data_IF_793932483993
#
_entry.id   IF_793932483993
#
_cell.length_a   1.000
_cell.length_b   1.000
_cell.length_c   1.000
_cell.angle_alpha   90.00
_cell.angle_beta   90.00
_cell.angle_gamma   90.00
#
_symmetry.space_group_name_H-M   'P 1'
#
loop_
_entity.id
_entity.type
_entity.pdbx_description
1 polymer ?
#
# COMPACT_ATOMS: atom_id res chain seq x y z
N UNK A 1 -10.32 -12.98 -12.73
CA UNK A 1 -11.15 -11.93 -11.69
C UNK A 1 -10.06 -10.68 -12.30
N UNK A 2 -10.57 -10.08 -14.09
CA UNK A 2 -9.22 -8.86 -14.52
C UNK A 2 -10.38 -7.73 -13.22
N UNK A 3 -8.86 -7.10 -12.63
CA UNK A 3 -8.69 -5.85 -12.18
C UNK A 3 -8.58 -4.37 -12.82
N UNK A 4 -9.38 -3.83 -13.11
CA UNK A 4 -8.74 -2.56 -13.52
C UNK A 4 -8.32 -1.57 -12.66
N UNK A 5 -6.74 -1.67 -12.50
CA UNK A 5 -6.55 -0.60 -11.62
C UNK A 5 -7.32 0.96 -11.49
N UNK A 6 -7.81 1.73 -12.59
CA UNK A 6 -8.43 2.76 -12.30
C UNK A 6 -9.70 2.53 -11.43
N UNK A 7 -10.32 1.46 -11.23
CA UNK A 7 -11.36 1.82 -10.14
C UNK A 7 -11.27 1.86 -8.76
N UNK A 8 -9.89 1.74 -8.43
CA UNK A 8 -9.63 2.02 -7.43
C UNK A 8 -9.71 3.52 -6.73
N UNK A 9 -9.85 4.34 -7.65
CA UNK A 9 -10.54 5.79 -7.84
C UNK A 9 -11.81 5.97 -7.00
N UNK A 10 -12.88 4.74 -7.04
CA UNK A 10 -14.03 4.60 -7.08
C UNK A 10 -14.02 4.64 -5.50
N UNK A 11 -12.92 4.39 -4.61
CA UNK A 11 -13.06 4.38 -3.66
C UNK A 11 -12.33 5.66 -2.73
N UNK A 12 -11.83 6.30 -3.38
CA UNK A 12 -11.20 7.50 -2.79
C UNK A 12 -12.57 8.68 -2.53
N UNK A 13 -12.08 9.28 -1.16
CA UNK A 13 -12.83 9.88 -0.77
C UNK A 13 -12.24 11.36 -0.45
N UNK A 14 -11.32 11.59 -0.90
CA UNK A 14 -10.80 12.89 -1.37
C UNK A 14 -10.22 13.30 -2.65
N UNK A 15 -9.44 14.33 -3.09
CA UNK A 15 -8.98 14.71 -4.24
C UNK A 15 -7.53 14.22 -4.51
N UNK A 16 -6.86 13.87 -5.77
CA UNK A 16 -6.11 12.90 -5.79
C UNK A 16 -4.77 13.88 -6.14
N UNK A 17 -4.02 13.71 -5.41
CA UNK A 17 -2.36 14.93 -5.61
C UNK A 17 -2.33 14.82 -6.46
N UNK A 18 -1.68 16.20 -7.31
CA UNK A 18 -1.01 16.44 -8.39
C UNK A 18 0.43 16.28 -8.43
N UNK A 19 0.68 14.68 -8.51
CA UNK A 19 2.01 14.46 -8.74
C UNK A 19 3.19 15.38 -10.37
N UNK A 20 3.96 15.94 -10.77
CA UNK A 20 4.81 15.64 -11.51
C UNK A 20 5.67 14.82 -11.91
N UNK A 21 5.60 14.77 -12.69
CA UNK A 21 6.91 13.14 -13.16
C UNK A 21 8.26 13.47 -13.41
N UNK A 22 8.74 14.90 -13.80
CA UNK A 22 9.74 15.27 -13.55
C UNK A 22 10.24 15.21 -11.76
N UNK A 23 9.30 16.03 -10.63
CA UNK A 23 10.11 16.22 -9.81
C UNK A 23 9.86 15.27 -8.81
N UNK A 24 8.78 13.99 -9.50
CA UNK A 24 9.09 13.13 -8.75
C UNK A 24 10.46 11.73 -9.28
N UNK A 25 11.06 11.58 -10.51
CA UNK A 25 12.05 11.43 -10.83
C UNK A 25 13.24 11.53 -10.24
N UNK A 26 12.87 13.22 -10.49
CA UNK A 26 14.30 13.78 -9.43
C UNK A 26 14.44 13.66 -8.17
N UNK A 27 13.61 13.33 -7.36
CA UNK A 27 13.41 12.73 -6.11
C UNK A 27 13.93 11.21 -6.22
N UNK A 28 14.08 10.69 -6.77
CA UNK A 28 14.85 9.03 -7.19
C UNK A 28 13.54 7.88 -7.09
N UNK A 29 11.90 8.46 -7.71
CA UNK A 29 11.18 7.52 -7.70
C UNK A 29 11.34 6.74 -9.01
N UNK A 30 11.36 5.61 -8.85
CA UNK A 30 11.55 5.02 -10.03
C UNK A 30 10.02 5.37 -11.05
N UNK A 31 10.76 4.74 -12.62
CA UNK A 31 9.51 5.03 -13.33
C UNK A 31 7.93 4.32 -13.31
N UNK A 32 8.21 3.27 -12.68
CA UNK A 32 6.79 2.57 -12.65
C UNK A 32 6.26 3.08 -11.77
N UNK A 33 6.86 3.46 -10.64
CA UNK A 33 5.95 4.51 -9.60
C UNK A 33 5.49 5.60 -9.64
N UNK A 34 6.43 6.51 -10.05
CA UNK A 34 6.40 7.74 -11.02
C UNK A 34 4.90 8.11 -11.77
N UNK A 35 4.93 7.29 -12.80
CA UNK A 35 3.34 6.37 -13.80
C UNK A 35 2.52 6.23 -13.13
N UNK A 36 2.37 5.59 -12.01
CA UNK A 36 1.49 5.17 -11.00
C UNK A 36 0.45 6.08 -10.37
N UNK A 37 1.73 7.21 -10.15
CA UNK A 37 1.67 8.24 -8.99
C UNK A 37 0.47 9.86 -10.01
N UNK A 38 0.63 9.45 -11.04
CA UNK A 38 0.25 10.26 -12.66
C UNK A 38 -1.04 9.46 -13.34
N UNK A 39 -0.86 8.44 -13.52
CA UNK A 39 -1.99 7.98 -14.37
C UNK A 39 -3.13 7.74 -13.84
N UNK A 40 -2.78 6.83 -12.15
CA UNK A 40 -4.01 6.58 -11.96
C UNK A 40 -3.91 7.52 -10.26
N UNK A 41 -3.12 7.95 -9.88
CA UNK A 41 -2.85 8.83 -8.70
C UNK A 41 -3.13 8.11 -7.33
N UNK A 42 -3.29 8.89 -6.30
CA UNK A 42 -3.29 9.10 -4.72
C UNK A 42 -3.88 9.95 -4.29
N UNK A 43 -5.02 10.28 -3.44
CA UNK A 43 -5.56 10.97 -2.64
C UNK A 43 -4.65 11.18 -1.26
N UNK A 44 -5.18 12.58 -0.96
CA UNK A 44 -4.13 13.02 0.56
C UNK A 44 -4.45 11.81 1.47
N UNK A 45 -5.61 11.03 1.11
CA UNK A 45 -5.81 10.51 2.77
C UNK A 45 -6.48 8.92 1.98
N UNK A 46 -6.05 7.91 2.14
CA UNK A 46 -6.81 6.75 1.80
C UNK A 46 -6.74 5.55 3.07
N UNK A 47 -7.53 5.14 2.92
CA UNK A 47 -7.60 3.82 4.26
C UNK A 47 -6.68 4.85 5.74
N UNK A 48 -6.30 3.30 6.46
CA UNK A 48 -4.93 4.41 7.37
C UNK A 48 -4.15 4.87 6.82
N UNK A 49 -3.83 4.82 5.17
CA UNK A 49 -2.87 5.98 4.70
C UNK A 49 -2.85 7.49 4.50
N UNK A 50 -1.93 8.38 4.71
CA UNK A 50 -1.89 9.67 4.54
C UNK A 50 -0.32 9.50 3.18
N UNK A 51 -0.58 10.18 2.29
CA UNK A 51 0.21 10.60 1.46
C UNK A 51 0.34 12.07 0.97
N UNK A 52 1.74 12.02 0.67
CA UNK A 52 2.52 13.26 0.54
C UNK A 52 2.56 14.22 -0.84
N UNK A 53 2.03 15.55 -0.77
CA UNK A 53 2.61 16.53 -1.50
C UNK A 53 4.30 16.30 -2.49
N UNK A 54 4.94 16.12 -3.58
CA UNK A 54 6.34 15.89 -3.46
C UNK A 54 7.35 16.92 -2.82
N UNK A 55 6.80 18.04 -2.80
CA UNK A 55 7.27 18.70 -1.95
C UNK A 55 7.70 18.44 -0.69
N UNK A 56 7.15 17.76 0.12
CA UNK A 56 7.24 16.92 1.60
C UNK A 56 7.72 15.96 1.78
N UNK A 57 8.48 15.24 0.52
CA UNK A 57 9.52 14.45 0.32
C UNK A 57 10.36 14.52 1.11
N UNK A 58 10.81 13.47 1.99
CA UNK A 58 12.17 13.39 2.38
C UNK A 58 13.09 11.88 2.36
N UNK A 59 14.23 12.49 2.54
CA UNK A 59 15.11 10.79 2.29
C UNK A 59 15.35 10.48 3.79
N UNK A 60 15.80 9.20 3.62
CA UNK A 60 15.99 8.81 5.07
C UNK A 60 17.68 7.84 4.37
N UNK A 61 18.54 7.53 5.14
CA UNK A 61 19.52 6.61 5.19
C UNK A 61 19.20 5.64 6.09
N UNK A 62 18.80 3.98 5.53
CA UNK A 62 19.02 3.35 6.02
C UNK A 62 19.82 1.72 6.04
N UNK A 63 21.20 1.84 6.59
CA UNK A 63 22.08 0.80 6.67
C UNK A 63 22.28 1.12 5.17
N UNK A 64 23.28 1.92 4.63
CA UNK A 64 23.62 2.42 3.26
C UNK A 64 22.92 2.19 2.54
N UNK A 65 21.16 2.56 1.99
CA UNK A 65 20.57 2.37 1.53
C UNK A 65 19.49 3.67 1.83
N UNK A 66 19.04 4.48 0.70
CA UNK A 66 18.43 5.60 0.29
C UNK A 66 16.85 5.68 0.53
N UNK A 67 16.11 5.70 1.26
CA UNK A 67 14.45 5.96 1.22
C UNK A 67 14.05 7.02 1.28
N UNK A 68 13.03 6.87 0.23
CA UNK A 68 12.24 8.24 -0.34
C UNK A 68 10.94 8.04 0.63
N UNK A 69 10.40 8.90 1.95
CA UNK A 69 9.36 8.84 2.26
C UNK A 69 8.20 9.71 1.56
N UNK A 70 7.16 8.66 1.66
CA UNK A 70 6.18 9.13 0.54
C UNK A 70 4.67 9.54 1.52
N UNK A 71 4.34 9.42 2.65
CA UNK A 71 3.21 8.96 3.50
C UNK A 71 3.97 8.40 4.71
N UNK A 72 2.79 7.98 5.57
CA UNK A 72 2.76 7.56 6.62
C UNK A 72 1.32 6.85 6.81
N UNK A 73 1.02 5.88 7.71
CA UNK A 73 0.33 5.40 8.49
C UNK A 73 -0.92 6.37 9.13
N UNK A 74 -1.85 6.38 9.06
CA UNK A 74 -2.82 7.62 9.89
C UNK A 74 -3.19 6.89 11.53
N UNK A 75 -2.02 7.48 12.07
CA UNK A 75 -2.02 7.18 13.44
C UNK A 75 -3.30 7.38 14.15
N UNK A 76 -4.43 6.72 13.93
CA UNK A 76 -5.56 6.90 15.00
C UNK A 76 -5.12 6.23 16.48
N UNK A 77 -4.43 7.48 16.65
CA UNK A 77 -3.74 7.31 18.98
C UNK A 77 -2.26 6.69 19.07
N UNK A 78 -1.99 6.39 17.85
CA UNK A 78 -0.12 6.11 17.89
C UNK A 78 0.34 7.49 18.24
N UNK A 79 1.39 7.26 18.71
CA UNK A 79 2.59 8.99 19.05
C UNK A 79 3.20 9.00 18.03
N UNK A 80 3.80 7.78 17.50
CA UNK A 80 4.27 7.83 15.75
C UNK A 80 3.98 7.74 14.84
N UNK A 81 3.76 7.87 14.17
CA UNK A 81 2.59 7.23 12.63
C UNK A 81 4.59 6.54 12.02
N UNK A 82 3.75 5.18 11.36
CA UNK A 82 4.65 4.03 10.59
C UNK A 82 5.02 4.83 8.89
N UNK A 83 5.78 5.31 8.92
CA UNK A 83 6.14 5.56 7.35
C UNK A 83 5.69 4.74 5.96
N UNK A 84 5.94 5.42 5.24
CA UNK A 84 4.96 4.42 3.50
C UNK A 84 6.94 5.34 3.16
N UNK A 85 7.55 4.13 2.42
CA UNK A 85 8.90 4.27 1.97
C UNK A 85 9.24 3.94 0.32
N UNK A 86 9.50 4.39 -0.59
CA UNK A 86 9.95 4.21 -1.62
C UNK A 86 11.62 3.73 -1.65
N UNK A 87 12.17 2.83 -1.83
CA UNK A 87 13.81 2.80 -2.18
C UNK A 87 13.85 3.26 -3.34
N UNK A 88 15.33 4.00 -3.39
CA UNK A 88 15.29 5.22 -4.18
C UNK A 88 16.02 4.20 -5.74
N UNK A 89 15.60 4.42 -7.02
CA UNK A 89 15.86 3.29 -8.14
C UNK A 89 15.32 2.21 -7.71
N UNK A 90 14.31 1.73 -7.09
CA UNK A 90 13.86 0.70 -7.14
C UNK A 90 12.09 0.61 -7.13
N UNK A 91 11.14 -0.36 -7.54
CA UNK A 91 9.51 0.19 -7.22
C UNK A 91 9.18 -0.48 -6.10
N UNK A 92 9.90 -0.93 -5.02
CA UNK A 92 9.79 -1.62 -3.76
C UNK A 92 9.31 -0.74 -2.95
N UNK A 93 7.96 -1.16 -2.37
CA UNK A 93 7.24 -0.06 -1.22
C UNK A 93 7.34 -1.29 0.11
N UNK A 94 7.32 -0.15 0.77
CA UNK A 94 8.43 -0.15 2.40
C UNK A 94 7.71 0.41 3.65
N UNK A 95 7.84 -0.33 4.76
CA UNK A 95 6.99 0.54 5.46
C UNK A 95 7.81 0.46 6.79
N UNK A 96 7.86 0.89 7.76
CA UNK A 96 9.04 0.72 9.38
C UNK A 96 8.03 0.04 10.05
N UNK A 97 9.42 -0.60 10.88
CA UNK A 97 8.15 -1.74 11.63
C UNK A 97 7.44 -1.47 12.99
N UNK A 98 6.70 -2.38 13.27
CA UNK A 98 6.12 -2.11 14.92
C UNK A 98 6.92 -2.11 15.85
N UNK A 99 7.91 -3.33 15.69
CA UNK A 99 8.77 -3.16 16.98
C UNK A 99 10.34 -2.51 16.81
N UNK A 100 10.72 -2.07 15.52
CA UNK A 100 11.96 -1.32 15.49
C UNK A 100 11.64 -0.60 14.08
N UNK A 101 11.64 0.82 14.64
CA UNK A 101 11.78 1.98 13.85
C UNK A 101 12.86 2.43 12.86
N UNK A 102 14.26 2.08 13.04
CA UNK A 102 14.94 1.46 13.09
C UNK A 102 15.30 0.96 11.32
N UNK A 103 13.99 0.15 11.37
CA UNK A 103 14.14 -1.24 10.37
C UNK A 103 12.85 -1.10 9.39
N UNK A 104 13.05 -1.61 7.87
CA UNK A 104 11.77 -1.22 7.11
C UNK A 104 11.66 -2.36 6.09
N UNK A 105 10.51 -2.75 5.95
CA UNK A 105 10.20 -4.23 5.76
C UNK A 105 9.80 -3.77 4.15
N UNK A 106 9.62 -4.85 3.28
CA UNK A 106 8.80 -4.94 2.47
C UNK A 106 7.35 -5.13 2.34
N UNK A 107 6.68 -3.98 1.80
CA UNK A 107 4.77 -3.74 2.16
C UNK A 107 4.33 -4.69 1.12
N UNK A 108 4.81 -3.72 -0.25
CA UNK A 108 4.25 -4.89 -1.88
C UNK A 108 5.93 -4.54 -3.00
N UNK A 109 5.68 -4.85 -3.90
CA UNK A 109 6.53 -4.77 -4.93
C UNK A 109 6.70 -3.86 -5.60
N UNK A 110 5.36 -3.01 -5.45
CA UNK A 110 4.99 -1.37 -5.74
C UNK A 110 4.15 -0.79 -5.39
N UNK A 111 3.95 0.41 -5.58
CA UNK A 111 2.34 1.11 -5.31
C UNK A 111 1.18 0.64 -6.20
N UNK A 112 1.57 0.16 -7.36
CA UNK A 112 0.25 -0.31 -8.11
C UNK A 112 -0.48 -1.74 -7.19
N UNK A 113 0.86 -2.30 -6.93
CA UNK A 113 0.52 -3.48 -6.43
C UNK A 113 -0.44 -3.31 -4.95
N UNK A 114 0.32 -2.29 -4.79
CA UNK A 114 -0.28 -2.14 -3.03
C UNK A 114 -1.78 -1.62 -3.24
N UNK A 115 -2.15 -0.71 -4.20
CA UNK A 115 -3.36 -0.23 -4.90
C UNK A 115 -4.56 -1.53 -5.40
N UNK A 116 -3.80 -2.39 -6.09
CA UNK A 116 -4.44 -3.18 -6.55
C UNK A 116 -4.81 -4.45 -5.90
N UNK A 117 -4.03 -4.59 -4.50
CA UNK A 117 -4.44 -5.08 -2.80
C UNK A 117 -5.87 -4.63 -2.36
N UNK A 118 -5.95 -3.66 -2.43
CA UNK A 118 -6.66 -2.64 -1.73
C UNK A 118 -8.21 -2.73 -2.52
N UNK A 119 -7.80 -2.72 -3.99
CA UNK A 119 -9.43 -2.94 -5.39
C UNK A 119 -9.92 -4.16 -5.01
N UNK A 120 -8.81 -5.49 -4.76
CA UNK A 120 -9.22 -6.89 -4.65
C UNK A 120 -9.97 -6.79 -3.58
N UNK A 121 -9.42 -5.92 -2.07
CA UNK A 121 -10.34 -6.01 -1.59
C UNK A 121 -11.84 -5.34 -1.00
N UNK A 122 -11.36 -4.37 -1.45
CA UNK A 122 -12.98 -3.58 -1.81
C UNK A 122 -14.12 -4.66 -2.56
N UNK A 123 -13.56 -4.91 -3.95
CA UNK A 123 -14.53 -5.56 -4.83
C UNK A 123 -14.90 -6.87 -4.63
N UNK A 124 -13.98 -8.00 -3.81
CA UNK A 124 -14.14 -9.33 -3.37
C UNK A 124 -15.09 -9.21 -2.16
N UNK A 125 -15.16 -8.03 -1.17
CA UNK A 125 -16.08 -8.27 -0.07
C UNK A 125 -17.70 -7.77 -0.66
N UNK A 126 -17.49 -6.43 -1.83
CA UNK A 126 -19.06 -6.09 -1.95
C UNK A 126 -19.51 -7.26 -2.92
N UNK A 127 -18.68 -8.04 -3.74
CA UNK A 127 -19.40 -8.95 -4.56
C UNK A 127 -19.54 -10.45 -3.41
N UNK A 128 -18.75 -10.64 -2.33
CA UNK A 128 -19.57 -11.71 -1.54
C UNK A 128 -20.57 -10.95 -1.08
N UNK A 129 -20.85 -9.87 -0.09
CA UNK A 129 -22.02 -9.37 0.70
C UNK A 129 -23.13 -9.59 -0.45
N UNK A 130 -23.36 -8.89 -1.48
CA UNK A 130 -24.45 -9.00 -2.49
C UNK A 130 -25.09 -10.40 -2.91
N UNK A 131 -23.70 -11.87 -3.23
CA UNK A 131 -23.97 -13.19 -3.46
C UNK A 131 -24.47 -13.64 -1.95
N UNK A 132 -24.58 -12.93 -0.72
CA UNK A 132 -25.14 -13.62 0.41
C UNK A 132 -23.99 -14.52 1.41
N UNK A 133 -22.64 -14.31 0.98
CA UNK A 133 -22.11 -15.59 1.15
C UNK A 133 -20.45 -15.31 1.80
N UNK A 134 -20.72 -13.89 2.57
CA UNK A 134 -19.45 -13.22 2.99
C UNK A 134 -19.66 -13.79 4.48
N UNK A 135 -18.21 -14.23 4.63
CA UNK A 135 -18.30 -14.31 6.27
C UNK A 135 -16.58 -14.01 6.41
N UNK A 136 -15.87 -13.68 7.44
CA UNK A 136 -14.66 -12.95 7.45
C UNK A 136 -13.51 -13.83 6.98
N UNK A 137 -13.64 -15.61 7.29
CA UNK A 137 -12.63 -16.39 6.97
C UNK A 137 -12.68 -16.63 5.71
N UNK A 138 -13.75 -16.91 5.00
CA UNK A 138 -13.44 -16.84 3.53
C UNK A 138 -13.47 -15.90 3.30
N UNK A 139 -13.15 -14.21 3.17
CA UNK A 139 -13.04 -13.32 2.77
C UNK A 139 -11.63 -14.00 2.80
N UNK A 140 -11.19 -13.33 3.92
CA UNK A 140 -9.91 -13.61 4.04
C UNK A 140 -8.50 -14.89 3.43
N UNK A 141 -9.51 -16.14 3.17
CA UNK A 141 -9.09 -16.85 2.30
C UNK A 141 -8.98 -17.06 1.11
N UNK A 142 -9.83 -16.52 0.39
CA UNK A 142 -9.89 -15.65 -1.15
C UNK A 142 -9.01 -14.56 -1.34
N UNK A 143 -9.18 -13.51 -0.11
CA UNK A 143 -8.18 -12.51 -0.28
C UNK A 143 -6.29 -12.90 -0.81
N UNK A 144 -6.34 -14.10 0.82
CA UNK A 144 -5.34 -14.80 0.45
C UNK A 144 -4.66 -15.36 -1.56
N UNK A 145 -5.32 -15.46 -1.33
CA UNK A 145 -5.84 -16.66 -2.99
C UNK A 145 -5.39 -15.52 -3.76
N UNK A 146 -5.61 -14.26 -3.96
CA UNK A 146 -5.24 -13.52 -5.08
C UNK A 146 -4.02 -12.88 -4.40
N UNK A 147 -4.11 -12.55 -3.50
CA UNK A 147 -2.36 -11.91 -2.94
C UNK A 147 -1.48 -12.67 -3.35
N UNK A 148 -1.23 -13.62 -2.87
CA UNK A 148 -0.07 -14.79 -2.86
C UNK A 148 -0.20 -14.67 -4.86
N UNK A 149 -1.28 -14.92 -5.75
CA UNK A 149 -1.25 -14.66 -7.47
C UNK A 149 -0.35 -13.47 -7.69
N UNK A 150 -0.60 -12.11 -6.97
CA UNK A 150 -0.44 -10.95 -7.69
C UNK A 150 1.12 -10.60 -6.95
N UNK A 151 1.32 -10.95 -5.58
CA UNK A 151 2.77 -10.61 -4.74
C UNK A 151 3.14 -11.47 -3.87
N UNK A 152 3.74 -12.56 -4.13
CA UNK A 152 4.38 -14.15 -3.58
C UNK A 152 4.94 -13.13 -2.14
N UNK A 153 6.00 -12.34 -2.86
CA UNK A 153 6.92 -11.89 -2.05
C UNK A 153 6.19 -11.13 -1.01
N UNK A 154 5.61 -10.31 -0.52
CA UNK A 154 5.09 -9.60 0.39
C UNK A 154 4.26 -10.58 1.25
N UNK A 155 3.29 -11.57 0.63
CA UNK A 155 3.01 -12.49 1.36
C UNK A 155 3.54 -13.72 1.38
N UNK A 156 4.71 -14.11 1.80
CA UNK A 156 5.69 -15.24 2.37
C UNK A 156 5.94 -14.13 3.62
N UNK A 157 6.15 -13.03 3.89
CA UNK A 157 6.37 -12.39 5.04
C UNK A 157 5.05 -12.42 6.04
N UNK A 158 5.26 -13.73 7.13
CA UNK A 158 4.01 -13.74 7.85
C UNK A 158 4.28 -12.79 8.96
N UNK A 159 5.11 -11.79 9.22
CA UNK A 159 5.02 -10.93 10.13
C UNK A 159 4.66 -9.04 9.24
N UNK A 160 4.29 -9.55 7.75
CA UNK A 160 4.26 -8.30 7.13
C UNK A 160 2.79 -7.96 6.85
N UNK A 161 2.24 -6.62 6.92
CA UNK A 161 1.28 -5.78 6.92
C UNK A 161 0.02 -6.48 6.44
N UNK A 162 0.02 -7.84 5.72
CA UNK A 162 -0.90 -8.24 4.63
C UNK A 162 -1.06 -9.08 5.46
N UNK A 163 0.36 -9.89 5.78
CA UNK A 163 0.06 -11.31 6.63
C UNK A 163 -1.29 -11.36 7.76
N UNK A 164 -0.67 -10.11 8.75
CA UNK A 164 -1.56 -9.43 9.67
C UNK A 164 -3.10 -9.03 9.56
N UNK A 165 -3.34 -8.48 8.86
CA UNK A 165 -4.42 -7.84 7.98
C UNK A 165 -5.61 -9.12 7.69
N UNK A 166 -4.71 -9.97 6.97
CA UNK A 166 -5.66 -11.63 6.75
C UNK A 166 -5.89 -12.23 8.24
N UNK A 167 -4.71 -12.19 8.60
CA UNK A 167 -5.13 -13.22 10.61
C UNK A 167 -6.04 -12.03 11.11
N UNK A 168 -6.35 -11.58 11.24
CA UNK A 168 -7.25 -10.25 11.86
C UNK A 168 -8.55 -10.73 11.24
N UNK A 169 -9.08 -10.79 10.14
CA UNK A 169 -10.09 -11.86 9.69
C UNK A 169 -10.17 -13.03 9.40
N UNK A 170 -9.24 -13.76 9.82
CA UNK A 170 -9.34 -15.37 9.49
C UNK A 170 -9.76 -15.64 11.23
N UNK A 171 -9.09 -14.82 12.33
CA UNK A 171 -9.53 -14.98 14.01
C UNK A 171 -10.63 -13.74 14.42
N UNK A 172 -10.91 -12.97 13.17
CA UNK A 172 -12.09 -12.39 13.87
C UNK A 172 -11.93 -10.96 15.01
N UNK A 173 -10.42 -11.20 14.96
CA UNK A 173 -9.77 -9.72 15.42
C UNK A 173 -10.22 -8.18 15.50
#
# INVERSE_FOLDING_TARGET
MDFNILEIRDYYDSEIINYDYDKLTKRGVSEENARFLIDVGVPAEYDDFVFYEVEAFHVKGIEDEEYIQIGHFASYGMRDSYGLYLKQGSDTLFTTSPLDKSEVYILNKNLRTFFLFHLIRNELAAKMRLAGVYTSDKYASKLRDYFENVDPISMKNVEGYWSHFLEDYETGL
#
